data_IF_590240550248
#
_entry.id   IF_590240550248
#
_cell.length_a   1.000
_cell.length_b   1.000
_cell.length_c   1.000
_cell.angle_alpha   90.00
_cell.angle_beta   90.00
_cell.angle_gamma   90.00
#
_symmetry.space_group_name_H-M   'P 1'
#
loop_
_entity.id
_entity.type
_entity.pdbx_description
1 polymer ?
#
# COMPACT_ATOMS: atom_id res chain seq x y z
N UNK A 1 25.96 52.09 -18.27
CA UNK A 1 24.90 53.06 -19.60
C UNK A 1 25.08 51.36 -20.42
N UNK A 2 23.99 51.15 -20.85
CA UNK A 2 23.48 50.89 -22.15
C UNK A 2 24.50 50.30 -23.07
N UNK A 3 24.64 49.06 -23.21
CA UNK A 3 23.50 48.45 -25.03
C UNK A 3 24.21 47.20 -25.01
N UNK A 4 23.07 46.02 -25.03
CA UNK A 4 22.71 45.30 -25.91
C UNK A 4 23.02 46.07 -27.22
N UNK A 5 23.43 44.42 -27.55
CA UNK A 5 22.74 43.91 -29.14
C UNK A 5 23.57 42.66 -29.31
N UNK A 6 22.39 41.91 -30.18
CA UNK A 6 23.09 39.98 -30.57
C UNK A 6 23.22 39.23 -29.38
N UNK A 7 21.98 38.52 -28.99
CA UNK A 7 21.35 37.44 -29.72
C UNK A 7 19.96 37.20 -29.36
N UNK A 8 19.17 38.11 -29.56
CA UNK A 8 18.13 37.89 -29.65
C UNK A 8 16.80 38.48 -30.56
N UNK A 9 16.42 38.08 -31.89
CA UNK A 9 15.53 38.15 -32.50
C UNK A 9 15.37 36.33 -32.42
N UNK A 10 14.28 36.08 -32.38
CA UNK A 10 12.86 36.01 -32.23
C UNK A 10 11.69 35.04 -31.66
N UNK A 11 10.89 34.66 -30.78
CA UNK A 11 9.96 35.47 -30.36
C UNK A 11 9.32 34.81 -28.92
N UNK A 12 8.92 35.32 -27.50
CA UNK A 12 8.07 35.08 -26.88
C UNK A 12 6.89 35.71 -26.82
N UNK A 13 5.92 35.08 -26.80
CA UNK A 13 4.48 35.62 -26.74
C UNK A 13 4.53 36.19 -25.58
N UNK A 14 3.65 37.68 -25.27
CA UNK A 14 3.75 38.55 -24.11
C UNK A 14 3.19 38.13 -22.87
N UNK A 15 3.70 38.62 -21.69
CA UNK A 15 2.79 38.33 -20.24
C UNK A 15 1.86 39.36 -20.65
N UNK A 16 0.49 38.91 -20.22
CA UNK A 16 -0.58 39.79 -20.43
C UNK A 16 -0.28 39.84 -18.45
N UNK A 17 -0.06 41.18 -18.33
CA UNK A 17 0.02 41.74 -16.69
C UNK A 17 -1.44 41.83 -16.78
N UNK A 18 -2.04 41.17 -15.39
CA UNK A 18 -2.92 42.10 -14.61
C UNK A 18 -2.67 41.73 -13.02
N UNK A 19 -2.65 42.57 -12.51
CA UNK A 19 -2.06 42.82 -11.07
C UNK A 19 -3.02 41.82 -9.95
N UNK A 20 -2.35 40.88 -8.92
CA UNK A 20 -3.05 40.12 -8.34
C UNK A 20 -1.90 39.59 -7.24
N UNK A 21 -1.06 40.45 -6.17
CA UNK A 21 -0.59 39.85 -5.37
C UNK A 21 -1.59 38.60 -4.83
N UNK A 22 -1.79 37.18 -4.88
CA UNK A 22 -2.57 36.85 -4.52
C UNK A 22 -1.76 35.79 -3.15
N UNK A 23 -2.38 37.21 -1.76
CA UNK A 23 -2.55 36.38 -0.96
C UNK A 23 -3.26 35.18 -0.55
N UNK A 24 -2.31 33.97 -0.31
CA UNK A 24 -2.95 32.70 -0.42
C UNK A 24 -3.57 32.84 1.36
N UNK A 25 -5.01 32.63 0.85
CA UNK A 25 -5.37 32.50 2.25
C UNK A 25 -5.09 31.00 2.82
N UNK A 26 -4.49 30.90 3.92
CA UNK A 26 -3.23 30.36 4.81
C UNK A 26 -4.56 29.19 5.19
N UNK A 27 -5.67 29.75 5.29
CA UNK A 27 -7.21 28.70 5.55
C UNK A 27 -7.80 27.44 4.72
N UNK A 28 -7.40 28.28 2.93
CA UNK A 28 -7.64 27.28 2.18
C UNK A 28 -6.47 26.67 1.66
N UNK A 29 -5.39 26.97 1.94
CA UNK A 29 -4.16 26.14 1.55
C UNK A 29 -4.12 24.91 2.70
N UNK A 30 -4.60 25.62 4.18
CA UNK A 30 -4.65 24.83 5.37
C UNK A 30 -5.46 23.45 4.54
N UNK A 31 -7.00 23.77 4.63
CA UNK A 31 -8.51 23.21 3.88
C UNK A 31 -7.81 21.99 2.90
N UNK A 32 -7.10 22.36 2.07
CA UNK A 32 -7.12 21.44 1.06
C UNK A 32 -5.58 20.41 1.45
N UNK A 33 -4.78 20.62 2.28
CA UNK A 33 -3.85 19.57 2.91
C UNK A 33 -4.78 18.72 3.84
N UNK A 34 -5.61 19.17 4.26
CA UNK A 34 -6.79 18.74 5.37
C UNK A 34 -7.34 17.42 4.42
N UNK A 35 -8.09 17.95 3.58
CA UNK A 35 -9.23 17.06 2.34
C UNK A 35 -8.28 16.02 1.74
N UNK A 36 -6.66 16.27 1.20
CA UNK A 36 -5.95 15.21 0.68
C UNK A 36 -5.14 14.58 1.69
N UNK A 37 -5.39 14.36 3.05
CA UNK A 37 -5.03 13.84 4.63
C UNK A 37 -6.29 13.04 4.56
N UNK A 38 -7.26 13.37 4.20
CA UNK A 38 -8.36 12.26 4.42
C UNK A 38 -8.54 11.64 3.40
N UNK A 39 -8.18 11.89 2.35
CA UNK A 39 -8.30 10.76 1.27
C UNK A 39 -7.33 9.37 0.97
N UNK A 40 -6.16 9.67 2.23
CA UNK A 40 -5.04 8.54 2.12
C UNK A 40 -5.41 7.52 3.41
N UNK A 41 -5.80 6.53 3.12
CA UNK A 41 -6.38 5.35 3.92
C UNK A 41 -5.90 4.05 3.28
N UNK A 42 -5.33 3.45 4.21
CA UNK A 42 -4.38 2.16 4.10
C UNK A 42 -3.85 1.67 3.06
N UNK A 43 -1.96 1.75 3.66
CA UNK A 43 -1.60 0.71 3.71
C UNK A 43 -1.44 -0.36 4.96
N UNK A 44 -1.40 -1.38 5.00
CA UNK A 44 -1.50 -2.37 5.80
C UNK A 44 -0.07 -2.77 6.39
N UNK A 45 0.30 -2.16 7.85
CA UNK A 45 1.93 -2.80 8.57
C UNK A 45 0.93 -3.33 9.74
N UNK A 46 1.57 -4.44 9.49
CA UNK A 46 1.73 -5.32 10.62
C UNK A 46 2.55 -4.88 12.58
N UNK A 47 2.27 -3.39 12.40
CA UNK A 47 2.67 -3.18 13.59
C UNK A 47 1.41 -2.58 14.44
N UNK A 48 1.54 -3.37 15.60
CA UNK A 48 0.08 -3.30 16.92
C UNK A 48 0.12 -2.13 17.59
N UNK A 49 1.44 -1.55 17.19
CA UNK A 49 1.70 0.37 18.38
C UNK A 49 0.81 1.14 18.00
N UNK A 50 0.64 1.93 18.59
CA UNK A 50 0.11 3.45 18.36
C UNK A 50 1.07 4.38 17.94
N UNK A 51 1.29 4.99 17.05
CA UNK A 51 2.31 6.06 17.44
C UNK A 51 1.83 7.19 17.08
N UNK A 52 2.52 8.10 16.96
CA UNK A 52 2.24 10.11 16.64
C UNK A 52 3.31 10.37 16.25
N UNK A 53 2.99 11.19 14.89
CA UNK A 53 4.82 12.46 15.01
C UNK A 53 4.66 13.17 15.62
N UNK A 54 6.06 13.49 15.88
CA UNK A 54 6.24 14.84 16.97
C UNK A 54 7.12 15.73 16.45
N UNK A 55 7.47 16.63 16.95
CA UNK A 55 8.60 17.68 16.53
C UNK A 55 9.22 18.12 18.32
N UNK A 56 9.96 18.71 18.62
CA UNK A 56 11.09 18.92 18.73
C UNK A 56 11.99 19.54 18.83
N UNK A 57 11.91 21.29 18.81
CA UNK A 57 13.21 22.00 17.92
C UNK A 57 12.83 21.76 16.48
N UNK A 58 13.98 21.30 15.67
CA UNK A 58 14.18 21.08 14.39
C UNK A 58 13.92 19.51 14.20
N UNK A 59 14.08 18.87 15.37
CA UNK A 59 13.90 17.47 15.10
C UNK A 59 12.76 16.56 15.37
N UNK A 60 12.31 15.31 14.33
CA UNK A 60 10.57 14.86 14.30
C UNK A 60 11.39 13.18 14.56
N UNK A 61 10.86 12.76 15.39
CA UNK A 61 10.39 11.40 15.31
C UNK A 61 8.70 10.70 15.74
N UNK A 62 8.80 9.15 15.82
CA UNK A 62 7.58 8.58 15.86
C UNK A 62 7.18 8.20 17.37
N UNK A 63 6.80 8.88 17.57
CA UNK A 63 6.57 8.96 19.44
C UNK A 63 5.38 7.53 19.45
N UNK A 64 5.87 6.42 20.43
CA UNK A 64 5.28 5.63 21.10
C UNK A 64 3.76 6.23 22.26
N UNK A 65 2.54 5.73 21.73
CA UNK A 65 1.69 5.81 22.94
C UNK A 65 1.54 4.36 23.62
N UNK A 66 1.95 4.45 24.77
CA UNK A 66 1.88 3.31 25.33
C UNK A 66 0.94 3.20 26.92
N UNK A 67 0.42 3.33 26.82
CA UNK A 67 -0.77 2.91 27.93
C UNK A 67 -0.02 2.20 29.32
N UNK A 68 0.81 1.18 28.79
CA UNK A 68 1.39 0.25 29.81
C UNK A 68 2.82 1.02 30.43
N UNK A 69 2.86 2.38 29.99
CA UNK A 69 4.24 3.21 30.46
C UNK A 69 3.69 3.77 31.53
N UNK A 70 4.51 3.95 32.70
CA UNK A 70 4.02 5.15 34.00
C UNK A 70 4.39 6.47 33.44
N UNK A 71 5.65 6.80 32.85
CA UNK A 71 6.07 7.97 33.08
C UNK A 71 5.97 8.07 31.05
N UNK A 72 6.78 9.12 30.70
CA UNK A 72 6.88 9.16 29.23
C UNK A 72 8.30 8.97 29.21
N UNK A 73 9.20 8.51 28.30
CA UNK A 73 10.30 8.14 28.12
C UNK A 73 11.25 9.03 26.83
N UNK A 74 12.40 8.92 26.93
CA UNK A 74 13.40 9.59 25.74
C UNK A 74 14.79 8.92 25.49
N UNK A 75 15.11 8.69 23.85
CA UNK A 75 15.84 7.88 24.16
C UNK A 75 17.04 8.62 23.87
N UNK A 76 18.28 8.30 24.77
CA UNK A 76 19.78 9.06 24.44
C UNK A 76 20.27 9.90 23.17
N UNK A 77 19.50 8.98 22.29
CA UNK A 77 19.79 9.02 20.85
C UNK A 77 19.19 10.12 20.54
N UNK A 78 17.67 10.34 20.57
CA UNK A 78 16.94 11.23 20.31
C UNK A 78 17.04 12.21 20.58
N UNK A 79 17.09 12.18 22.48
CA UNK A 79 17.88 13.23 23.13
C UNK A 79 19.11 14.08 22.27
N UNK A 80 19.70 13.47 21.96
CA UNK A 80 21.40 14.24 21.14
C UNK A 80 20.58 14.85 20.52
N UNK A 81 20.10 14.82 19.41
CA UNK A 81 19.66 14.84 17.76
C UNK A 81 18.24 16.16 18.08
N UNK A 82 17.97 15.95 19.19
CA UNK A 82 16.64 17.27 19.40
C UNK A 82 17.63 18.53 20.22
N UNK A 83 19.05 18.00 20.39
CA UNK A 83 19.65 18.75 21.07
C UNK A 83 18.99 19.56 22.70
N UNK A 84 18.67 18.37 23.07
CA UNK A 84 18.06 18.83 24.63
C UNK A 84 19.31 18.00 25.50
N UNK A 85 20.64 17.91 25.23
CA UNK A 85 21.47 16.97 25.68
C UNK A 85 21.99 18.39 27.31
N UNK A 86 21.94 19.75 26.85
CA UNK A 86 22.38 20.69 28.07
C UNK A 86 20.96 21.25 29.01
N UNK A 87 20.29 20.75 28.66
CA UNK A 87 19.14 20.45 29.89
C UNK A 87 18.70 19.27 30.73
N UNK A 88 19.43 18.21 30.71
CA UNK A 88 19.44 16.72 31.16
C UNK A 88 20.09 17.68 32.79
N UNK A 89 18.89 16.81 33.49
CA UNK A 89 18.85 16.93 35.25
C UNK A 89 19.15 15.61 35.82
N UNK A 90 19.47 15.27 36.87
CA UNK A 90 19.48 14.26 37.94
C UNK A 90 18.45 14.35 38.60
N UNK A 91 17.56 13.90 38.72
CA UNK A 91 16.50 13.70 39.83
C UNK A 91 17.09 13.35 40.95
N UNK A 92 16.68 13.59 42.12
CA UNK A 92 17.44 13.48 43.35
C UNK A 92 16.78 12.23 44.17
N UNK A 93 15.71 11.62 43.59
CA UNK A 93 15.15 10.48 43.80
C UNK A 93 15.24 9.46 42.69
N UNK A 94 16.01 8.55 42.26
CA UNK A 94 15.99 7.72 40.59
C UNK A 94 14.63 7.31 40.96
N UNK A 95 14.16 6.70 39.70
CA UNK A 95 12.65 6.14 39.43
C UNK A 95 13.35 4.46 39.05
N UNK A 96 12.37 3.98 39.74
CA UNK A 96 12.73 2.36 39.57
C UNK A 96 11.62 1.81 38.75
N UNK A 97 12.14 1.37 37.27
CA UNK A 97 11.18 1.11 36.07
C UNK A 97 11.46 -0.62 35.89
N UNK A 98 10.49 -1.49 35.56
CA UNK A 98 10.50 -2.16 35.56
C UNK A 98 10.09 -2.42 33.82
N UNK A 99 10.32 -3.17 32.67
CA UNK A 99 10.28 -3.12 31.73
C UNK A 99 9.42 -4.42 30.73
N UNK A 100 8.93 -4.37 30.09
CA UNK A 100 8.27 -4.86 29.69
C UNK A 100 8.33 -6.61 29.10
N UNK A 101 9.65 -7.11 29.43
CA UNK A 101 10.22 -7.98 29.92
C UNK A 101 9.47 -8.92 31.18
N UNK A 102 9.28 -8.00 32.27
CA UNK A 102 8.94 -8.88 33.61
C UNK A 102 10.13 -8.38 34.67
N UNK A 103 11.43 -8.68 33.99
CA UNK A 103 13.05 -8.95 34.71
C UNK A 103 13.65 -8.01 34.73
N UNK A 104 13.87 -6.88 33.74
CA UNK A 104 14.89 -5.95 33.67
C UNK A 104 13.86 -4.97 34.60
N UNK A 105 14.66 -4.64 35.90
CA UNK A 105 14.53 -3.69 36.64
C UNK A 105 15.82 -2.54 36.21
N UNK A 106 15.27 -1.29 35.74
CA UNK A 106 16.44 -0.09 35.62
C UNK A 106 15.99 0.66 36.66
N UNK A 107 17.43 1.62 37.14
CA UNK A 107 17.19 3.01 38.22
C UNK A 107 17.16 3.57 37.10
N UNK A 108 16.37 5.00 36.87
CA UNK A 108 16.47 6.06 36.10
C UNK A 108 16.75 7.10 36.75
N UNK A 109 17.85 8.00 36.39
CA UNK A 109 18.08 8.97 37.52
C UNK A 109 18.51 10.37 36.80
N UNK A 110 17.94 10.35 35.04
CA UNK A 110 18.18 11.16 34.61
C UNK A 110 16.82 11.45 33.75
N UNK A 111 16.50 13.15 33.66
CA UNK A 111 15.53 13.80 33.02
C UNK A 111 15.84 15.07 32.36
N UNK A 112 14.78 15.43 31.33
CA UNK A 112 14.67 16.31 31.20
C UNK A 112 13.06 17.30 31.12
N UNK A 113 12.85 18.17 31.85
CA UNK A 113 11.55 18.79 32.05
C UNK A 113 11.16 20.09 30.92
N UNK A 114 9.95 19.88 31.26
CA UNK A 114 9.34 21.15 30.38
C UNK A 114 9.92 21.45 28.60
N UNK A 115 9.87 20.35 28.08
CA UNK A 115 9.73 20.44 26.89
C UNK A 115 8.69 21.23 26.20
N UNK A 116 8.92 21.72 24.80
CA UNK A 116 8.00 21.72 24.31
C UNK A 116 7.91 20.76 23.05
N UNK A 117 6.74 19.84 22.70
CA UNK A 117 6.37 19.05 21.72
C UNK A 117 5.44 19.53 21.04
N UNK A 118 5.87 19.41 19.71
CA UNK A 118 4.37 19.70 18.90
C UNK A 118 3.95 18.45 18.33
N UNK A 119 2.67 18.13 18.59
CA UNK A 119 2.27 17.01 18.22
C UNK A 119 1.20 17.78 16.75
N UNK A 120 0.86 19.17 16.29
CA UNK A 120 0.55 19.24 15.34
C UNK A 120 1.49 20.83 15.31
N UNK A 121 0.95 21.67 14.23
CA UNK A 121 1.48 23.33 13.98
C UNK A 121 1.54 23.76 15.02
N UNK A 122 -0.49 23.49 14.83
CA UNK A 122 -0.95 24.71 16.09
C UNK A 122 -0.94 23.81 17.43
N UNK A 123 -0.66 22.43 17.79
CA UNK A 123 -1.20 21.76 19.25
C UNK A 123 1.23 21.85 19.18
N UNK A 124 0.85 22.60 20.47
CA UNK A 124 2.14 22.42 21.65
C UNK A 124 1.93 21.99 22.89
N UNK A 125 2.57 21.30 23.49
CA UNK A 125 2.62 20.72 24.84
C UNK A 125 3.59 20.76 25.41
N UNK A 126 3.96 21.33 27.02
CA UNK A 126 5.15 21.40 27.41
C UNK A 126 4.88 19.50 28.32
N UNK A 127 6.18 19.12 28.06
CA UNK A 127 6.30 17.87 28.34
C UNK A 127 7.46 17.49 29.07
N UNK A 128 7.62 17.26 30.24
CA UNK A 128 8.37 15.63 30.77
C UNK A 128 8.93 14.67 30.57
N UNK A 129 10.29 14.16 30.02
CA UNK A 129 10.44 12.85 29.52
C UNK A 129 12.06 12.61 30.94
N UNK A 130 11.61 10.71 31.45
CA UNK A 130 12.75 10.46 32.16
C UNK A 130 13.30 9.36 31.10
N UNK A 131 14.78 9.83 30.98
CA UNK A 131 15.62 9.22 30.30
C UNK A 131 16.16 7.81 30.36
N UNK A 132 15.63 7.39 29.25
CA UNK A 132 15.59 5.64 29.38
C UNK A 132 16.18 5.10 27.62
N UNK A 133 17.14 4.33 27.50
CA UNK A 133 17.31 3.64 26.44
C UNK A 133 16.32 2.50 26.13
N UNK A 134 15.69 2.88 24.99
CA UNK A 134 14.71 1.64 24.84
C UNK A 134 15.06 1.30 23.03
N UNK A 135 13.90 0.68 22.37
CA UNK A 135 14.06 0.34 21.25
C UNK A 135 13.45 2.12 20.29
N UNK A 136 12.34 2.65 21.26
CA UNK A 136 12.00 3.47 20.51
C UNK A 136 12.67 5.17 20.96
N UNK A 137 12.31 6.11 19.94
CA UNK A 137 12.86 6.99 19.95
C UNK A 137 12.43 8.03 21.18
N UNK A 138 10.76 7.75 21.38
CA UNK A 138 10.29 8.52 22.66
C UNK A 138 8.61 7.74 22.88
N UNK A 139 8.48 7.50 24.21
CA UNK A 139 7.42 6.68 24.62
C UNK A 139 6.73 7.87 25.24
N UNK A 140 5.46 7.79 24.69
CA UNK A 140 4.60 8.31 26.04
C UNK A 140 3.45 7.78 26.15
N UNK A 141 3.70 7.86 28.01
CA UNK A 141 3.00 6.74 28.79
C UNK A 141 1.91 7.90 29.92
N UNK A 142 1.55 7.21 30.45
CA UNK A 142 0.48 7.64 31.16
C UNK A 142 0.47 9.43 32.08
N UNK A 143 1.69 9.52 31.99
CA UNK A 143 1.84 11.08 32.34
C UNK A 143 1.45 12.09 31.01
N UNK A 144 1.73 11.43 30.47
CA UNK A 144 1.13 12.35 29.13
C UNK A 144 -0.50 11.90 28.99
N UNK A 145 -0.41 10.40 28.75
CA UNK A 145 -2.27 10.48 28.48
C UNK A 145 -3.11 10.19 29.33
N UNK A 146 -2.50 11.08 30.57
CA UNK A 146 -3.55 11.17 31.93
C UNK A 146 -3.65 13.23 31.90
N UNK A 147 -2.91 13.62 31.31
CA UNK A 147 -2.84 15.32 31.36
C UNK A 147 -3.68 16.05 31.16
N UNK A 148 -4.80 15.22 29.83
CA UNK A 148 -5.77 16.01 29.53
C UNK A 148 -6.59 14.91 28.89
N UNK A 149 -8.15 15.25 28.43
CA UNK A 149 -8.48 14.10 27.86
C UNK A 149 -7.85 14.18 26.36
N UNK A 150 -7.30 13.42 25.58
CA UNK A 150 -6.61 13.10 23.98
C UNK A 150 -7.43 12.02 23.36
N UNK A 151 -8.99 12.19 22.76
CA UNK A 151 -9.57 11.39 22.24
C UNK A 151 -8.76 10.55 21.42
N UNK A 152 -8.80 8.92 21.43
CA UNK A 152 -8.38 7.97 20.61
C UNK A 152 -9.15 7.81 19.71
N UNK A 153 -8.41 7.40 18.19
CA UNK A 153 -9.60 6.49 17.24
C UNK A 153 -8.73 5.46 16.81
N UNK A 154 -9.13 4.45 17.24
CA UNK A 154 -7.98 2.84 17.07
C UNK A 154 -8.32 2.74 15.84
N UNK A 155 -9.61 3.13 14.74
CA UNK A 155 -9.70 2.65 13.60
C UNK A 155 -9.24 3.49 12.77
N UNK A 156 -8.82 4.50 13.13
CA UNK A 156 -8.53 5.34 12.57
C UNK A 156 -6.66 5.82 12.60
N UNK A 157 -6.04 5.17 14.04
CA UNK A 157 -5.08 5.48 14.33
C UNK A 157 -4.41 6.99 14.22
N UNK A 158 -5.74 7.15 15.05
CA UNK A 158 -5.35 9.01 15.12
C UNK A 158 -5.45 9.24 16.76
N UNK A 159 -4.70 10.09 17.22
CA UNK A 159 -5.06 10.85 18.65
C UNK A 159 -5.43 12.28 18.18
N UNK A 160 -5.94 12.99 19.66
CA UNK A 160 -6.64 14.31 19.07
C UNK A 160 -5.94 14.97 20.09
N UNK A 161 -5.46 16.43 19.78
CA UNK A 161 -4.92 17.03 21.07
C UNK A 161 -5.10 18.68 20.94
N UNK A 162 -5.50 19.07 22.06
CA UNK A 162 -6.20 20.68 21.92
C UNK A 162 -5.00 21.03 21.44
N UNK A 163 -5.26 22.02 20.76
CA UNK A 163 -4.31 23.33 20.23
C UNK A 163 -4.43 24.82 20.94
N UNK A 164 -3.96 25.80 20.87
CA UNK A 164 -4.29 26.75 21.80
C UNK A 164 -5.26 27.41 21.82
N UNK A 165 -5.93 27.38 20.55
CA UNK A 165 -7.70 27.55 21.09
C UNK A 165 -8.89 26.69 21.38
N UNK A 166 -7.76 25.46 22.28
CA UNK A 166 -8.87 24.30 22.78
C UNK A 166 -9.31 23.90 21.81
N UNK A 167 -8.83 23.87 20.43
CA UNK A 167 -9.70 23.27 19.33
C UNK A 167 -9.20 21.64 19.32
N UNK A 168 -9.99 20.71 19.08
CA UNK A 168 -9.24 19.24 19.24
C UNK A 168 -8.82 19.26 17.64
N UNK A 169 -7.51 19.12 17.38
CA UNK A 169 -6.93 18.60 16.31
C UNK A 169 -6.36 17.37 16.06
N UNK A 170 -6.52 16.47 15.17
CA UNK A 170 -6.01 15.40 14.55
C UNK A 170 -4.62 15.09 14.66
N UNK A 171 -3.96 14.67 15.69
CA UNK A 171 -2.62 13.87 14.75
C UNK A 171 -2.90 12.86 14.87
N UNK A 172 -1.97 12.63 13.04
CA UNK A 172 -1.78 11.64 12.66
C UNK A 172 -0.65 10.70 12.44
N UNK A 173 -0.98 9.34 12.04
CA UNK A 173 0.15 8.59 11.97
C UNK A 173 0.24 8.48 10.41
N UNK A 174 1.61 9.24 10.31
CA UNK A 174 2.08 8.78 8.85
C UNK A 174 2.78 7.64 8.78
N UNK A 175 1.90 6.41 7.98
CA UNK A 175 2.64 5.12 7.68
C UNK A 175 4.04 5.51 7.54
N UNK A 176 4.92 4.52 8.31
CA UNK A 176 6.36 5.05 7.29
C UNK A 176 6.61 4.66 5.86
N UNK A 177 6.07 5.58 5.40
CA UNK A 177 6.39 5.31 4.19
C UNK A 177 8.15 5.84 4.01
N UNK A 178 9.29 5.00 3.49
CA UNK A 178 10.53 5.47 2.86
C UNK A 178 10.24 6.46 2.15
N UNK A 179 10.89 7.40 2.93
CA UNK A 179 11.27 8.84 2.83
C UNK A 179 11.21 9.27 1.56
N UNK A 180 10.81 9.41 0.35
CA UNK A 180 11.12 11.06 -0.58
C UNK A 180 11.23 12.05 0.53
N UNK A 181 12.64 12.51 1.16
CA UNK A 181 12.95 13.41 1.61
C UNK A 181 12.71 14.76 1.00
N UNK A 182 11.73 15.72 0.69
CA UNK A 182 11.71 16.76 0.42
C UNK A 182 12.06 17.65 1.26
N UNK A 183 13.59 18.28 0.87
CA UNK A 183 14.64 19.44 1.37
C UNK A 183 14.24 20.44 -0.07
N UNK A 184 13.31 21.57 0.54
CA UNK A 184 13.40 22.94 -0.57
C UNK A 184 14.75 23.15 -0.12
N UNK A 185 15.73 22.89 -1.05
CA UNK A 185 17.20 23.67 -1.11
C UNK A 185 17.00 25.12 -2.19
N UNK A 186 17.57 25.83 -2.02
CA UNK A 186 17.76 27.15 -2.93
C UNK A 186 18.64 26.74 -4.11
N UNK A 187 18.27 27.64 -5.23
CA UNK A 187 19.41 27.48 -5.94
C UNK A 187 20.75 27.82 -6.10
N UNK A 188 21.31 28.23 -5.23
CA UNK A 188 22.43 28.73 -4.83
C UNK A 188 23.69 27.33 -4.21
N UNK A 189 22.53 27.06 -3.31
CA UNK A 189 23.49 25.70 -2.63
C UNK A 189 23.42 24.97 -3.52
N UNK A 190 22.43 24.19 -4.32
CA UNK A 190 22.63 23.29 -5.68
C UNK A 190 24.02 23.67 -6.61
N UNK A 191 24.15 25.08 -6.62
CA UNK A 191 25.21 25.51 -7.56
C UNK A 191 26.52 25.33 -6.93
N UNK A 192 26.31 25.54 -5.39
CA UNK A 192 27.60 25.22 -4.49
C UNK A 192 28.03 23.85 -4.22
N UNK A 193 26.69 23.06 -4.37
CA UNK A 193 27.47 21.70 -4.10
C UNK A 193 28.30 20.98 -5.85
N UNK A 194 27.26 21.36 -6.75
CA UNK A 194 28.31 21.28 -7.83
C UNK A 194 29.76 21.73 -7.92
N UNK A 195 29.32 22.87 -7.41
CA UNK A 195 31.58 23.28 -7.81
C UNK A 195 32.12 22.07 -6.71
N UNK A 196 31.48 22.19 -6.13
CA UNK A 196 32.28 21.22 -4.58
C UNK A 196 32.00 20.09 -4.71
N UNK A 197 31.60 19.31 -5.81
CA UNK A 197 31.47 18.13 -6.14
C UNK A 197 31.33 17.07 -4.92
N UNK A 198 30.68 17.31 -4.32
CA UNK A 198 30.44 16.76 -3.15
C UNK A 198 28.88 15.86 -3.46
N UNK A 199 27.85 15.81 -4.98
CA UNK A 199 27.26 14.80 -5.13
C UNK A 199 27.62 13.98 -6.34
N UNK A 200 27.48 12.64 -6.08
CA UNK A 200 27.68 11.20 -6.77
C UNK A 200 26.76 11.20 -7.69
N UNK A 201 25.63 11.53 -7.97
CA UNK A 201 24.65 11.59 -8.97
C UNK A 201 23.43 12.65 -8.35
N UNK A 202 22.92 13.39 -9.54
CA UNK A 202 21.84 14.46 -9.35
C UNK A 202 20.17 14.57 -10.72
N UNK A 203 19.55 14.28 -9.94
CA UNK A 203 18.14 14.17 -10.62
C UNK A 203 17.19 15.24 -10.94
N UNK A 204 16.68 15.15 -11.88
CA UNK A 204 15.49 16.40 -11.97
C UNK A 204 14.29 16.14 -12.36
N UNK A 205 13.17 16.21 -11.29
CA UNK A 205 11.75 15.55 -11.53
C UNK A 205 10.77 16.52 -11.66
N UNK A 206 10.07 16.81 -12.25
CA UNK A 206 9.30 17.84 -13.09
C UNK A 206 7.74 17.14 -13.08
N UNK A 207 7.53 18.15 -11.22
CA UNK A 207 5.81 17.61 -11.07
C UNK A 207 4.69 18.03 -11.59
N UNK A 208 4.45 17.79 -12.36
CA UNK A 208 2.74 18.54 -13.46
C UNK A 208 1.96 18.29 -12.48
N UNK A 209 1.34 19.79 -11.85
CA UNK A 209 -0.30 19.26 -10.77
C UNK A 209 -0.79 19.25 -12.00
N UNK A 210 -1.74 18.34 -12.33
CA UNK A 210 -2.46 18.19 -12.34
C UNK A 210 -3.84 19.39 -12.09
N UNK A 211 -4.39 20.55 -13.20
CA UNK A 211 -5.20 20.94 -12.44
C UNK A 211 -6.08 20.26 -11.29
N UNK A 212 -6.62 21.28 -10.69
CA UNK A 212 -7.21 20.74 -9.34
C UNK A 212 -9.25 20.46 -10.02
N UNK A 213 -9.47 18.89 -10.02
CA UNK A 213 -10.41 18.57 -10.58
C UNK A 213 -12.03 18.87 -10.03
N UNK A 214 -12.13 20.06 -10.12
CA UNK A 214 -13.99 20.67 -9.65
C UNK A 214 -14.14 21.07 -11.04
N UNK A 215 -13.95 20.83 -12.40
CA UNK A 215 -15.58 20.92 -12.72
C UNK A 215 -16.19 20.09 -12.84
N UNK A 216 -17.72 19.82 -12.47
CA UNK A 216 -18.25 19.28 -12.90
C UNK A 216 -17.87 17.86 -13.56
N UNK A 217 -17.69 16.77 -13.36
CA UNK A 217 -17.27 15.18 -14.22
C UNK A 217 -19.10 16.27 -15.02
N UNK A 218 -18.77 16.68 -16.37
CA UNK A 218 -19.99 16.84 -17.70
C UNK A 218 -18.69 15.11 -17.68
N UNK A 219 -19.91 14.29 -17.62
CA UNK A 219 -19.98 12.96 -18.79
C UNK A 219 -19.87 13.26 -19.90
N UNK A 220 -19.02 14.02 -20.13
CA UNK A 220 -18.64 14.37 -21.99
C UNK A 220 -17.49 12.78 -22.03
N UNK A 221 -18.49 12.13 -21.90
CA UNK A 221 -18.04 10.70 -22.58
C UNK A 221 -18.31 11.50 -24.29
N UNK A 222 -17.55 11.37 -24.62
CA UNK A 222 -17.50 11.89 -26.76
C UNK A 222 -18.73 11.35 -26.95
N UNK A 223 -19.17 11.39 -27.44
CA UNK A 223 -20.70 10.74 -28.54
C UNK A 223 -19.91 9.62 -28.96
N UNK A 224 -19.10 9.65 -29.62
CA UNK A 224 -18.42 8.29 -30.54
C UNK A 224 -17.59 7.44 -29.68
N UNK A 225 -17.07 8.05 -28.56
CA UNK A 225 -17.15 6.51 -27.03
C UNK A 225 -18.18 6.17 -26.49
N UNK A 226 -19.37 6.46 -26.04
CA UNK A 226 -20.18 5.97 -25.74
C UNK A 226 -20.52 5.28 -26.88
N UNK A 227 -20.96 5.70 -27.87
CA UNK A 227 -21.65 4.80 -29.18
C UNK A 227 -20.44 3.34 -29.30
N UNK A 228 -18.77 3.68 -29.24
CA UNK A 228 -18.23 2.64 -29.35
C UNK A 228 -18.78 1.52 -27.88
N UNK A 229 -18.89 2.26 -26.85
CA UNK A 229 -19.03 1.00 -25.26
C UNK A 229 -20.20 0.24 -25.74
N UNK A 230 -21.48 1.45 -25.99
CA UNK A 230 -22.66 0.22 -26.80
C UNK A 230 -22.67 -0.61 -27.64
N UNK A 231 -21.56 -0.20 -28.62
CA UNK A 231 -21.67 -1.32 -30.13
C UNK A 231 -20.61 -2.49 -29.15
N UNK A 232 -20.11 -2.83 -27.96
CA UNK A 232 -19.42 -3.35 -27.73
C UNK A 232 -20.10 -3.85 -26.12
N UNK A 233 -21.21 -3.69 -25.90
CA UNK A 233 -21.78 -4.03 -24.67
C UNK A 233 -21.85 -5.80 -24.58
N UNK A 234 -21.82 -6.49 -25.49
CA UNK A 234 -21.28 -7.74 -24.90
C UNK A 234 -20.06 -8.04 -24.26
N UNK A 235 -18.95 -7.35 -24.68
CA UNK A 235 -18.01 -7.75 -24.51
C UNK A 235 -17.24 -7.62 -22.78
N UNK A 236 -17.85 -6.75 -22.47
CA UNK A 236 -18.53 -5.86 -20.81
C UNK A 236 -19.17 -6.87 -20.04
N UNK A 237 -19.86 -7.97 -20.32
CA UNK A 237 -20.59 -8.63 -19.87
C UNK A 237 -19.71 -9.63 -18.76
N UNK A 238 -20.70 -10.17 -17.56
CA UNK A 238 -19.87 -10.91 -17.33
C UNK A 238 -19.52 -12.70 -18.04
N UNK A 239 -18.62 -13.25 -18.05
CA UNK A 239 -18.76 -14.73 -18.35
C UNK A 239 -19.62 -15.42 -17.60
N UNK A 240 -20.97 -16.03 -17.98
CA UNK A 240 -21.55 -16.42 -17.25
C UNK A 240 -21.68 -18.34 -17.70
N UNK A 241 -20.82 -18.80 -18.81
CA UNK A 241 -20.66 -19.76 -19.28
C UNK A 241 -19.29 -19.63 -19.33
N UNK A 242 -18.58 -21.23 -20.32
CA UNK A 242 -17.49 -21.08 -20.95
C UNK A 242 -17.62 -20.60 -22.69
N UNK A 243 -16.78 -20.00 -22.84
CA UNK A 243 -16.58 -19.24 -23.78
C UNK A 243 -16.03 -20.23 -24.94
N UNK A 244 -17.00 -20.69 -26.03
CA UNK A 244 -16.66 -21.68 -27.08
C UNK A 244 -15.68 -21.03 -28.04
N UNK A 245 -14.93 -22.37 -28.74
CA UNK A 245 -14.31 -21.83 -30.06
C UNK A 245 -13.01 -20.95 -29.87
N UNK A 246 -12.36 -20.42 -28.94
CA UNK A 246 -11.14 -19.92 -28.51
C UNK A 246 -10.08 -21.04 -29.24
N UNK A 247 -9.42 -20.42 -29.71
CA UNK A 247 -8.04 -20.84 -30.19
C UNK A 247 -6.97 -21.40 -29.86
N UNK A 248 -6.69 -20.76 -28.62
CA UNK A 248 -6.15 -21.25 -27.11
C UNK A 248 -6.60 -22.12 -25.64
N UNK A 249 -6.15 -23.27 -26.04
CA UNK A 249 -6.97 -24.09 -24.57
C UNK A 249 -4.96 -24.45 -23.85
N UNK A 250 -5.65 -24.60 -22.90
CA UNK A 250 -4.70 -24.96 -21.84
C UNK A 250 -4.04 -26.26 -21.35
N UNK A 251 -3.09 -27.18 -22.21
CA UNK A 251 -2.51 -28.25 -22.20
C UNK A 251 -1.81 -28.46 -20.98
N UNK A 252 -1.48 -29.95 -20.50
CA UNK A 252 -1.03 -30.15 -19.14
C UNK A 252 0.04 -31.38 -19.77
N UNK A 253 1.06 -31.19 -19.81
CA UNK A 253 2.36 -32.35 -20.10
C UNK A 253 2.75 -32.33 -19.01
N UNK A 254 2.55 -33.86 -19.01
CA UNK A 254 3.41 -34.41 -17.56
C UNK A 254 4.00 -34.92 -17.98
N UNK A 255 5.43 -35.45 -17.01
CA UNK A 255 6.87 -35.81 -17.20
C UNK A 255 6.37 -37.46 -17.50
N UNK A 256 7.27 -38.17 -18.49
CA UNK A 256 7.07 -39.33 -18.27
C UNK A 256 7.28 -40.19 -17.62
N UNK A 257 6.28 -40.97 -17.30
CA UNK A 257 5.94 -41.88 -15.81
C UNK A 257 5.85 -41.47 -14.93
N UNK A 258 5.47 -40.78 -14.44
CA UNK A 258 4.62 -39.69 -13.88
C UNK A 258 3.40 -40.72 -13.24
N UNK A 259 3.18 -40.60 -11.92
CA UNK A 259 2.08 -40.89 -10.95
C UNK A 259 1.17 -39.56 -10.48
N UNK A 260 0.04 -40.38 -10.55
CA UNK A 260 -1.21 -39.23 -9.61
C UNK A 260 -0.76 -38.99 -8.56
N UNK A 261 -0.82 -37.80 -8.09
CA UNK A 261 -0.30 -37.55 -6.56
C UNK A 261 -1.53 -37.69 -5.96
N UNK A 262 -0.73 -38.21 -4.79
CA UNK A 262 -2.06 -38.49 -3.43
C UNK A 262 -1.58 -37.24 -2.75
N UNK A 263 -3.14 -36.55 -1.82
CA UNK A 263 -3.53 -36.05 -0.84
C UNK A 263 -4.46 -36.53 -0.27
N UNK A 264 -4.36 -35.77 0.93
CA UNK A 264 -5.51 -36.13 2.28
C UNK A 264 -6.44 -34.84 2.00
N UNK A 265 -7.77 -34.94 2.52
CA UNK A 265 -8.24 -34.00 2.90
C UNK A 265 -7.81 -32.54 3.58
N UNK A 266 -8.27 -31.36 3.31
CA UNK A 266 -7.49 -30.72 4.91
C UNK A 266 -8.63 -30.16 5.88
N UNK A 267 -8.75 -30.08 6.82
CA UNK A 267 -9.34 -29.95 7.99
C UNK A 267 -9.92 -28.46 7.48
N UNK A 268 -11.22 -28.35 7.36
CA UNK A 268 -12.17 -26.99 7.41
C UNK A 268 -12.91 -26.62 8.35
N UNK A 269 -13.37 -25.50 9.10
CA UNK A 269 -14.33 -25.24 9.96
C UNK A 269 -15.71 -25.14 9.34
N UNK A 270 -16.58 -25.24 10.04
CA UNK A 270 -18.03 -24.82 9.86
C UNK A 270 -18.41 -23.32 8.47
N UNK A 271 -17.61 -22.47 9.29
CA UNK A 271 -17.55 -21.18 8.13
C UNK A 271 -17.18 -21.61 6.89
N UNK A 272 -16.05 -21.67 7.24
CA UNK A 272 -14.94 -22.57 5.60
C UNK A 272 -15.91 -23.28 4.87
N UNK A 273 -16.28 -24.26 5.48
CA UNK A 273 -17.45 -25.72 5.07
C UNK A 273 -18.49 -24.92 3.93
N UNK A 274 -19.07 -23.56 4.78
CA UNK A 274 -20.63 -22.91 4.22
C UNK A 274 -19.75 -22.50 2.96
N UNK A 275 -18.80 -21.72 3.10
CA UNK A 275 -18.23 -21.08 2.23
C UNK A 275 -17.60 -22.18 0.62
N UNK A 276 -17.07 -23.03 1.03
CA UNK A 276 -17.15 -23.74 0.49
C UNK A 276 -18.16 -24.39 -0.45
N UNK A 277 -19.39 -24.63 -0.31
CA UNK A 277 -20.61 -24.81 -0.91
C UNK A 277 -20.78 -24.07 -1.61
N UNK A 278 -21.14 -22.60 -1.40
CA UNK A 278 -21.96 -21.66 -2.20
C UNK A 278 -20.87 -21.69 -3.30
N UNK A 279 -19.27 -21.41 -3.04
CA UNK A 279 -18.50 -21.03 -4.27
C UNK A 279 -18.60 -22.42 -5.28
N UNK A 280 -18.92 -24.06 -4.50
CA UNK A 280 -18.67 -25.17 -5.23
C UNK A 280 -20.35 -24.85 -6.65
N UNK A 281 -21.49 -24.40 -5.82
CA UNK A 281 -22.54 -24.76 -6.44
C UNK A 281 -22.42 -23.58 -7.18
N UNK A 282 -22.07 -21.98 -7.40
CA UNK A 282 -21.54 -21.07 -8.15
C UNK A 282 -20.64 -21.82 -9.36
N UNK A 283 -19.32 -22.64 -9.35
CA UNK A 283 -18.85 -22.97 -9.86
C UNK A 283 -19.54 -23.94 -11.04
N UNK A 284 -20.64 -25.14 -10.40
CA UNK A 284 -21.02 -25.98 -11.28
C UNK A 284 -22.22 -25.09 -12.01
N UNK A 285 -23.18 -24.55 -11.46
CA UNK A 285 -23.91 -23.57 -12.36
C UNK A 285 -23.54 -22.88 -13.29
N UNK A 286 -22.00 -22.48 -13.05
CA UNK A 286 -21.41 -21.60 -14.23
C UNK A 286 -21.14 -22.57 -15.54
N UNK A 287 -20.83 -23.77 -15.48
CA UNK A 287 -20.24 -25.10 -15.99
C UNK A 287 -18.82 -25.35 -15.86
N UNK A 288 -18.00 -24.95 -14.95
CA UNK A 288 -16.92 -24.55 -14.97
C UNK A 288 -15.63 -25.26 -14.20
N UNK A 289 -16.72 -26.18 -13.57
CA UNK A 289 -16.45 -27.81 -13.36
C UNK A 289 -17.56 -28.81 -13.22
N UNK A 290 -17.03 -29.96 -13.48
CA UNK A 290 -17.94 -30.88 -13.24
C UNK A 290 -17.80 -31.99 -12.09
N UNK A 291 -18.11 -33.35 -11.89
CA UNK A 291 -18.06 -34.37 -11.25
C UNK A 291 -16.86 -35.35 -11.88
N UNK A 292 -15.83 -35.94 -10.68
CA UNK A 292 -14.88 -36.22 -11.42
C UNK A 292 -14.52 -37.85 -10.93
N UNK A 293 -14.38 -38.86 -11.71
CA UNK A 293 -13.75 -40.11 -11.00
C UNK A 293 -12.24 -40.04 -11.75
N UNK A 294 -11.37 -38.99 -12.24
CA UNK A 294 -10.13 -38.84 -11.92
C UNK A 294 -9.18 -40.07 -10.95
N UNK A 295 -8.23 -40.26 -11.12
CA UNK A 295 -7.16 -40.65 -10.23
C UNK A 295 -5.77 -39.59 -9.63
N UNK A 296 -6.15 -38.33 -10.27
CA UNK A 296 -5.93 -37.13 -9.51
C UNK A 296 -6.69 -36.87 -8.57
N UNK A 297 -6.19 -35.79 -7.74
CA UNK A 297 -7.33 -35.11 -6.57
C UNK A 297 -6.54 -33.94 -5.43
N UNK A 298 -6.14 -33.06 -5.99
CA UNK A 298 -6.34 -32.11 -5.48
C UNK A 298 -6.78 -31.77 -4.31
N UNK A 299 -6.18 -31.38 -3.07
CA UNK A 299 -6.84 -30.62 -2.09
C UNK A 299 -7.28 -29.14 -2.35
N UNK A 300 -8.22 -28.87 -1.61
CA UNK A 300 -8.64 -27.53 -1.46
C UNK A 300 -8.25 -27.05 0.00
N UNK A 301 -7.86 -25.78 -0.41
CA UNK A 301 -7.41 -24.77 1.00
C UNK A 301 -8.16 -23.21 0.88
N UNK A 302 -8.25 -22.84 1.75
CA UNK A 302 -8.62 -21.44 1.92
C UNK A 302 -7.57 -20.40 2.27
N UNK A 303 -7.42 -19.63 1.39
CA UNK A 303 -6.29 -18.40 1.83
C UNK A 303 -7.31 -16.73 1.62
N UNK A 304 -7.21 -15.88 3.11
CA UNK A 304 -7.93 -15.36 3.26
C UNK A 304 -7.46 -14.16 2.36
N UNK A 305 -8.26 -12.85 1.71
CA UNK A 305 -8.00 -12.09 0.91
C UNK A 305 -8.10 -10.96 2.08
N UNK A 306 -7.48 -9.89 1.63
CA UNK A 306 -7.10 -8.61 2.45
C UNK A 306 -8.58 -8.02 3.35
N UNK A 307 -9.79 -8.10 3.08
CA UNK A 307 -10.90 -7.86 3.07
C UNK A 307 -11.32 -9.04 3.88
N UNK A 308 -10.85 -10.00 4.31
CA UNK A 308 -10.90 -10.87 5.33
C UNK A 308 -12.22 -12.21 4.66
N UNK A 309 -12.43 -11.62 3.32
CA UNK A 309 -13.15 -13.11 2.37
C UNK A 309 -12.01 -13.98 2.49
N UNK A 310 -13.01 -15.32 2.37
CA UNK A 310 -12.00 -16.94 1.66
C UNK A 310 -11.83 -16.87 0.27
N UNK A 311 -10.96 -17.06 0.01
CA UNK A 311 -10.45 -17.46 -1.70
C UNK A 311 -10.68 -19.09 -1.87
N UNK A 312 -11.36 -19.66 -2.18
CA UNK A 312 -10.80 -21.02 -2.99
C UNK A 312 -9.40 -21.36 -3.45
N UNK A 313 -8.83 -21.99 -3.37
CA UNK A 313 -7.41 -22.30 -3.54
C UNK A 313 -7.47 -24.04 -3.90
N UNK A 314 -7.27 -24.11 -4.87
CA UNK A 314 -5.92 -25.96 -5.12
C UNK A 314 -4.96 -25.83 -5.02
N UNK A 315 -4.78 -26.79 -4.47
CA UNK A 315 -3.38 -27.21 -3.91
C UNK A 315 -2.81 -28.01 -5.11
N UNK A 316 -2.07 -27.13 -6.57
CA UNK A 316 -1.31 -28.11 -7.63
C UNK A 316 -0.31 -28.18 -7.69
N UNK A 317 0.19 -27.90 -6.44
CA UNK A 317 1.96 -28.20 -5.95
C UNK A 317 2.61 -29.50 -6.62
N UNK A 318 1.84 -30.45 -5.92
CA UNK A 318 2.11 -31.90 -6.49
C UNK A 318 2.25 -32.24 -7.89
N UNK A 319 0.92 -31.22 -8.71
CA UNK A 319 0.76 -31.43 -9.81
C UNK A 319 2.22 -31.04 -11.13
N UNK A 320 1.76 -29.68 -10.54
CA UNK A 320 2.50 -28.56 -10.89
C UNK A 320 4.12 -28.77 -11.33
N UNK A 321 4.93 -29.90 -10.04
CA UNK A 321 6.33 -30.37 -9.82
C UNK A 321 6.22 -31.61 -11.09
N UNK A 322 5.18 -31.68 -11.63
CA UNK A 322 5.31 -33.31 -12.34
C UNK A 322 4.85 -32.71 -13.61
N UNK A 323 4.39 -31.60 -14.27
CA UNK A 323 4.06 -30.26 -15.45
C UNK A 323 5.66 -29.93 -15.87
N UNK A 324 5.39 -30.50 -17.41
CA UNK A 324 6.65 -29.97 -18.27
C UNK A 324 6.32 -28.36 -18.65
N UNK A 325 7.67 -27.57 -17.73
CA UNK A 325 7.53 -26.40 -18.14
C UNK A 325 7.58 -25.66 -19.45
N UNK A 326 6.76 -24.87 -19.91
CA UNK A 326 6.85 -23.91 -21.24
C UNK A 326 7.97 -22.70 -21.04
N UNK A 327 9.52 -22.98 -22.00
CA UNK A 327 10.35 -21.86 -22.04
C UNK A 327 10.32 -20.89 -22.41
N UNK A 328 8.70 -20.51 -22.70
CA UNK A 328 8.86 -18.98 -23.23
C UNK A 328 8.97 -17.86 -22.09
N UNK A 329 9.89 -16.87 -22.85
CA UNK A 329 9.97 -15.61 -22.44
C UNK A 329 8.97 -14.66 -22.72
N UNK A 330 8.81 -14.03 -21.21
CA UNK A 330 7.72 -12.67 -21.80
C UNK A 330 9.02 -11.71 -21.99
N UNK A 331 8.11 -10.80 -22.63
CA UNK A 331 9.35 -9.03 -23.33
C UNK A 331 9.56 -8.59 -21.93
N UNK A 332 10.42 -7.82 -22.20
CA UNK A 332 10.53 -7.23 -20.97
C UNK A 332 9.53 -5.63 -20.63
N UNK A 333 9.50 -5.31 -19.61
CA UNK A 333 8.47 -4.34 -19.54
C UNK A 333 9.31 -3.13 -20.26
N UNK A 334 10.40 -2.65 -20.01
CA UNK A 334 10.92 -1.66 -21.24
C UNK A 334 10.71 -1.92 -22.27
N UNK A 335 10.89 -2.91 -22.98
CA UNK A 335 10.48 -3.09 -24.68
C UNK A 335 8.86 -2.55 -24.73
N UNK A 336 8.20 -3.16 -24.00
CA UNK A 336 6.75 -2.54 -23.83
C UNK A 336 6.32 -0.98 -23.71
N UNK A 337 7.26 -0.30 -22.52
CA UNK A 337 6.88 0.86 -22.42
C UNK A 337 7.50 2.18 -23.49
N UNK A 338 8.64 0.95 -23.81
CA UNK A 338 9.34 1.89 -25.65
C UNK A 338 8.45 1.95 -27.41
N UNK A 339 7.56 1.07 -26.59
CA UNK A 339 6.68 1.04 -27.82
C UNK A 339 5.29 1.70 -27.59
N UNK A 340 5.48 2.50 -26.47
CA UNK A 340 3.81 3.47 -26.03
C UNK A 340 4.45 4.85 -26.14
N UNK A 341 5.65 5.25 -26.77
CA UNK A 341 6.13 6.31 -27.48
C UNK A 341 5.40 6.90 -28.19
N UNK A 342 5.32 8.35 -27.71
CA UNK A 342 4.49 9.44 -29.11
C UNK A 342 3.11 9.41 -28.74
N UNK A 343 2.58 8.44 -28.12
CA UNK A 343 1.00 7.47 -27.73
C UNK A 343 0.88 8.92 -27.08
N UNK A 344 -0.89 9.77 -27.73
CA UNK A 344 -1.00 10.68 -26.59
C UNK A 344 -2.14 10.24 -25.53
N UNK A 345 -2.95 9.47 -25.72
CA UNK A 345 -4.11 8.74 -25.72
C UNK A 345 -4.16 7.30 -24.89
N UNK A 346 -4.74 6.80 -24.03
CA UNK A 346 -4.08 5.41 -23.54
C UNK A 346 -5.60 4.77 -23.02
N UNK A 347 -5.64 3.80 -23.32
CA UNK A 347 -7.08 2.85 -23.20
C UNK A 347 -6.36 1.20 -22.32
N UNK A 348 -6.80 0.90 -21.07
CA UNK A 348 -6.56 -0.23 -20.41
C UNK A 348 -7.84 -1.10 -20.28
N UNK A 349 -8.06 -1.90 -20.62
CA UNK A 349 -8.77 -3.38 -20.49
C UNK A 349 -7.90 -4.52 -19.54
N UNK A 350 -9.38 -5.13 -18.81
CA UNK A 350 -9.20 -5.94 -17.60
C UNK A 350 -9.80 -7.32 -17.95
N UNK A 351 -8.95 -8.56 -18.48
CA UNK A 351 -10.36 -9.71 -18.62
C UNK A 351 -10.70 -9.86 -17.45
N UNK A 352 -11.96 -9.87 -17.01
CA UNK A 352 -12.47 -9.92 -16.10
C UNK A 352 -12.61 -11.79 -15.62
N UNK A 353 -11.67 -12.43 -14.87
CA UNK A 353 -12.06 -13.97 -14.59
C UNK A 353 -10.86 -14.49 -15.83
N UNK A 354 -9.83 -13.76 -16.16
CA UNK A 354 -9.12 -13.76 -17.81
C UNK A 354 -8.29 -15.51 -17.64
N UNK A 355 -8.50 -16.01 -16.50
CA UNK A 355 -7.93 -17.91 -16.66
C UNK A 355 -8.83 -18.11 -16.70
N UNK A 356 -10.75 -18.02 -16.22
CA UNK A 356 -11.39 -19.19 -16.60
C UNK A 356 -11.97 -19.14 -17.81
N UNK A 357 -11.62 -17.96 -18.72
CA UNK A 357 -12.03 -17.86 -20.19
C UNK A 357 -11.43 -18.85 -21.42
N UNK A 358 -10.09 -19.59 -21.04
CA UNK A 358 -9.43 -20.14 -21.26
C UNK A 358 -9.61 -21.41 -20.79
N UNK A 359 -10.53 -22.23 -22.46
CA UNK A 359 -10.71 -23.84 -21.81
C UNK A 359 -9.09 -24.94 -21.59
N UNK A 360 -9.79 -25.97 -20.62
CA UNK A 360 -8.40 -27.09 -20.46
C UNK A 360 -8.90 -27.67 -22.00
N UNK A 361 -7.64 -28.34 -22.41
CA UNK A 361 -7.75 -29.36 -23.71
C UNK A 361 -8.43 -30.27 -22.72
N UNK A 362 -9.45 -30.77 -23.76
CA UNK A 362 -10.66 -31.99 -23.30
C UNK A 362 -9.75 -32.99 -22.09
N UNK A 363 -8.52 -33.77 -23.07
CA UNK A 363 -8.02 -34.75 -22.73
C UNK A 363 -6.93 -34.43 -21.29
N UNK A 364 -7.20 -33.41 -20.80
CA UNK A 364 -6.21 -33.24 -19.54
C UNK A 364 -7.01 -32.67 -18.08
N UNK A 365 -8.40 -32.25 -18.62
CA UNK A 365 -9.35 -32.02 -17.53
C UNK A 365 -9.24 -33.03 -16.39
N UNK A 366 -8.75 -34.08 -16.61
CA UNK A 366 -9.38 -35.53 -15.46
C UNK A 366 -7.90 -34.90 -14.19
N UNK A 367 -6.36 -34.10 -15.28
CA UNK A 367 -5.51 -34.12 -14.31
C UNK A 367 -5.88 -32.75 -13.45
N UNK A 368 -6.14 -31.88 -14.04
CA UNK A 368 -7.48 -30.42 -13.14
C UNK A 368 -7.86 -31.45 -11.78
N UNK A 369 -8.00 -32.20 -11.38
CA UNK A 369 -9.48 -33.06 -10.69
C UNK A 369 -8.84 -32.44 -9.51
N UNK A 370 -9.64 -32.35 -8.53
CA UNK A 370 -9.34 -31.80 -6.82
C UNK A 370 -10.98 -32.33 -6.10
N UNK A 371 -10.48 -32.38 -4.89
CA UNK A 371 -11.34 -33.36 -3.63
C UNK A 371 -11.44 -32.01 -2.54
N UNK A 372 -12.42 -32.72 -2.23
CA UNK A 372 -12.69 -31.63 -0.86
C UNK A 372 -14.28 -32.85 -0.30
N UNK A 373 -14.86 -32.30 1.32
CA UNK A 373 -15.72 -33.29 1.75
C UNK A 373 -16.91 -33.25 0.82
N UNK A 374 -17.23 -33.12 0.45
CA UNK A 374 -18.35 -32.68 -0.70
C UNK A 374 -18.46 -33.57 -1.95
N UNK A 375 -16.95 -34.49 -2.38
CA UNK A 375 -16.55 -34.86 -3.63
C UNK A 375 -15.92 -34.63 -4.38
N UNK A 376 -15.50 -34.91 -5.68
CA UNK A 376 -14.15 -34.81 -6.58
C UNK A 376 -15.29 -34.42 -7.88
N UNK A 377 -14.12 -33.50 -8.00
CA UNK A 377 -15.09 -32.42 -9.28
C UNK A 377 -13.49 -32.10 -9.86
N UNK A 378 -13.43 -31.71 -11.06
CA UNK A 378 -12.32 -31.42 -12.38
C UNK A 378 -12.99 -30.25 -13.09
N UNK A 379 -11.65 -29.42 -13.76
CA UNK A 379 -12.37 -28.18 -13.96
C UNK A 379 -11.96 -28.31 -15.91
N UNK A 380 -13.33 -27.58 -16.54
CA UNK A 380 -12.86 -27.41 -17.52
C UNK A 380 -12.65 -26.14 -18.39
N UNK A 381 -12.54 -25.30 -17.45
CA UNK A 381 -11.78 -23.76 -17.74
C UNK A 381 -10.65 -23.72 -17.22
N UNK A 382 -9.35 -22.90 -17.68
CA UNK A 382 -8.41 -23.10 -16.84
C UNK A 382 -8.42 -22.49 -15.11
N UNK A 383 -8.21 -22.99 -14.27
CA UNK A 383 -8.18 -22.57 -12.57
C UNK A 383 -6.77 -21.87 -12.58
N UNK A 384 -7.22 -21.34 -11.43
CA UNK A 384 -5.56 -20.43 -10.80
C UNK A 384 -5.05 -22.00 -9.74
N UNK A 385 -3.42 -21.53 -9.88
CA UNK A 385 -2.61 -22.62 -9.83
C UNK A 385 -1.66 -23.28 -10.64
N UNK A 386 -2.43 -23.60 -12.02
CA UNK A 386 -1.60 -24.29 -12.41
C UNK A 386 -0.23 -23.69 -13.15
N UNK A 387 0.75 -24.53 -13.30
CA UNK A 387 1.98 -24.30 -14.03
C UNK A 387 1.70 -24.07 -15.55
N UNK A 388 2.55 -23.21 -16.17
CA UNK A 388 2.44 -22.30 -17.42
C UNK A 388 0.85 -21.75 -17.72
N UNK A 389 0.05 -21.56 -17.02
CA UNK A 389 -0.79 -20.86 -16.86
C UNK A 389 -0.74 -19.32 -16.86
N UNK A 390 -0.13 -18.89 -16.44
CA UNK A 390 0.28 -17.19 -16.55
C UNK A 390 0.93 -16.97 -18.07
N UNK A 391 1.87 -17.72 -18.29
CA UNK A 391 2.18 -17.68 -19.72
C UNK A 391 1.84 -17.66 -20.95
N UNK A 392 0.42 -18.95 -20.81
CA UNK A 392 -0.73 -18.76 -21.61
C UNK A 392 -1.53 -17.92 -22.11
N UNK A 393 -1.96 -17.00 -20.64
CA UNK A 393 -2.64 -15.84 -20.43
C UNK A 393 -2.57 -14.92 -21.63
N UNK A 394 -0.77 -14.71 -21.40
CA UNK A 394 -0.46 -13.54 -22.03
C UNK A 394 -0.27 -13.99 -23.74
N UNK A 395 -0.58 -15.13 -24.54
CA UNK A 395 -1.42 -15.20 -25.45
C UNK A 395 -2.28 -15.30 -26.11
N UNK A 396 -3.42 -14.86 -25.64
CA UNK A 396 -4.67 -15.00 -26.00
C UNK A 396 -4.47 -13.01 -26.18
#
# INVERSE_FOLDING_TARGET
MAHLREYLHVAVPPPSTDGGVAVIDLCNYLAKIDREYATQRYVDIDAPLLYIRIQIGKATCSALNDCGATHNYISQDFMARAGLGPRVRRKSQPTHVTLADGHTQKSIDRCVDSVPVYFAPLACKVVSFDILDTNFDMILGMSWLQSEDHPLNFYRRTVHVRDRRDELVPCTVPLPHPSIGCHVVSAASIRQSIWRNDIEEMGICFLHALPPGDQPKTDTSDPRIIELLDSYEDVFQAPARVIPDRPIRHGITIEYGAVPPRGCIYRMSEVELQVLRAQLDDLLAKGWIRTSCSPYGAPVLFVRKKNKDLRLCIDYRKLNAQTIKYAGRLPRIDDLLERLGGAQYFSKLDLKSGYHQIEIQPRDRYKTAFKMRYGHFEWIVMPFGLTNARLLSKRL
#
